data_IF_189578140531
#
_entry.id   IF_189578140531
#
_cell.length_a   1.000
_cell.length_b   1.000
_cell.length_c   1.000
_cell.angle_alpha   90.00
_cell.angle_beta   90.00
_cell.angle_gamma   90.00
#
_symmetry.space_group_name_H-M   'P 1'
#
loop_
_entity.id
_entity.type
_entity.pdbx_description
1 polymer ?
#
# COMPACT_ATOMS: atom_id res chain seq x y z
N UNK A 1 -61.95 -27.33 -33.89
CA UNK A 1 -61.65 -28.73 -34.35
C UNK A 1 -60.14 -28.78 -34.84
N UNK A 2 -59.13 -29.52 -34.25
CA UNK A 2 -57.76 -29.21 -34.62
C UNK A 2 -56.95 -28.51 -34.85
N UNK A 3 -55.97 -27.85 -34.15
CA UNK A 3 -54.53 -28.20 -33.70
C UNK A 3 -53.34 -27.42 -34.95
N UNK A 4 -52.42 -26.74 -34.35
CA UNK A 4 -51.25 -26.88 -34.77
C UNK A 4 -50.20 -26.11 -34.47
N UNK A 5 -49.28 -25.73 -33.73
CA UNK A 5 -47.85 -24.89 -33.56
C UNK A 5 -47.13 -25.09 -34.43
N UNK A 6 -45.96 -24.15 -34.64
CA UNK A 6 -44.54 -24.21 -35.22
C UNK A 6 -43.85 -23.34 -35.79
N UNK A 7 -43.13 -22.32 -35.36
CA UNK A 7 -41.94 -21.48 -35.46
C UNK A 7 -41.37 -21.28 -37.01
N UNK A 8 -40.07 -20.72 -37.27
CA UNK A 8 -39.43 -19.99 -36.19
C UNK A 8 -38.92 -18.43 -36.44
N UNK A 9 -38.23 -17.35 -35.61
CA UNK A 9 -37.18 -16.61 -35.87
C UNK A 9 -37.33 -15.63 -36.15
N UNK A 10 -37.29 -14.07 -35.13
CA UNK A 10 -36.31 -13.20 -35.93
C UNK A 10 -35.93 -12.55 -34.10
N UNK A 11 -34.50 -13.06 -33.75
CA UNK A 11 -33.82 -12.65 -32.22
C UNK A 11 -33.43 -11.09 -32.99
N UNK A 12 -34.09 -10.24 -31.97
CA UNK A 12 -33.76 -8.84 -31.57
C UNK A 12 -33.32 -8.80 -30.37
N UNK A 13 -32.23 -8.94 -29.98
CA UNK A 13 -31.14 -8.49 -29.22
C UNK A 13 -31.31 -7.10 -28.89
N UNK A 14 -31.80 -6.77 -27.68
CA UNK A 14 -31.82 -5.15 -27.22
C UNK A 14 -32.34 -5.85 -25.99
N UNK A 15 -31.10 -6.37 -25.27
CA UNK A 15 -30.65 -6.30 -23.70
C UNK A 15 -30.26 -5.25 -23.11
N UNK A 16 -31.03 -4.69 -22.53
CA UNK A 16 -30.67 -3.82 -21.54
C UNK A 16 -29.72 -2.82 -20.98
N UNK A 17 -30.00 -1.38 -21.61
CA UNK A 17 -29.35 -0.89 -21.39
C UNK A 17 -29.31 -0.01 -19.68
N UNK A 18 -28.89 -0.59 -19.33
CA UNK A 18 -28.72 -0.60 -17.49
C UNK A 18 -27.66 0.06 -17.19
N UNK A 19 -27.81 2.06 -16.72
CA UNK A 19 -26.66 1.90 -15.74
C UNK A 19 -25.19 1.45 -16.09
N UNK A 20 -24.34 1.60 -17.30
CA UNK A 20 -23.43 1.47 -17.04
C UNK A 20 -22.32 2.47 -17.74
N UNK A 21 -21.85 3.77 -16.88
CA UNK A 21 -20.55 4.47 -17.00
C UNK A 21 -20.28 5.38 -16.08
N UNK A 22 -20.26 5.19 -14.56
CA UNK A 22 -20.13 5.55 -13.80
C UNK A 22 -19.15 5.02 -12.54
N UNK A 23 -18.60 3.80 -13.33
CA UNK A 23 -17.53 3.12 -12.19
C UNK A 23 -16.74 1.99 -13.72
N UNK A 24 -15.38 2.54 -13.63
CA UNK A 24 -14.55 2.09 -12.58
C UNK A 24 -13.64 3.63 -12.04
N UNK A 25 -13.86 4.18 -11.48
CA UNK A 25 -13.15 4.80 -10.61
C UNK A 25 -12.46 3.42 -9.73
N UNK A 26 -12.58 1.88 -9.62
CA UNK A 26 -11.90 1.60 -8.88
C UNK A 26 -10.39 0.68 -9.46
N UNK A 27 -10.65 1.27 -11.13
CA UNK A 27 -9.93 0.07 -11.81
C UNK A 27 -8.25 1.09 -11.62
N UNK A 28 -8.27 2.40 -11.04
CA UNK A 28 -7.01 2.56 -10.33
C UNK A 28 -6.51 2.37 -9.17
N UNK A 29 -5.44 1.14 -9.31
CA UNK A 29 -5.26 0.44 -8.03
C UNK A 29 -4.33 1.08 -7.27
N UNK A 30 -4.34 1.57 -6.11
CA UNK A 30 -4.30 2.24 -5.05
C UNK A 30 -3.09 1.18 -4.57
N UNK A 31 -1.76 1.88 -4.89
CA UNK A 31 -0.94 1.12 -4.14
C UNK A 31 -0.39 1.75 -2.85
N UNK A 32 0.00 0.89 -2.01
CA UNK A 32 -0.09 1.61 -0.43
C UNK A 32 1.37 1.39 -0.18
N UNK A 33 1.94 2.10 0.85
CA UNK A 33 3.11 1.73 1.83
C UNK A 33 2.71 1.48 2.75
N UNK A 34 3.00 0.53 4.02
CA UNK A 34 2.74 -0.13 4.74
C UNK A 34 3.95 -0.38 5.67
N UNK A 35 4.05 0.32 6.93
CA UNK A 35 5.04 0.45 7.78
C UNK A 35 4.30 -1.32 8.92
N UNK A 36 5.66 -2.32 8.49
CA UNK A 36 5.04 -3.45 9.53
C UNK A 36 5.92 -3.66 10.68
N UNK A 37 6.64 -3.25 10.88
CA UNK A 37 7.45 -2.70 12.13
C UNK A 37 8.18 -1.46 12.11
N UNK A 38 8.56 -1.09 13.66
CA UNK A 38 7.84 -1.66 15.11
C UNK A 38 6.47 -0.95 14.84
N UNK A 39 5.77 -1.49 15.48
CA UNK A 39 4.24 -0.96 15.72
C UNK A 39 4.58 0.33 16.12
N UNK A 40 3.48 0.93 15.99
CA UNK A 40 3.29 2.58 16.18
C UNK A 40 3.40 2.42 17.72
N UNK A 41 4.04 3.27 18.47
CA UNK A 41 3.85 3.73 20.23
C UNK A 41 5.16 2.54 20.60
N UNK A 42 5.59 1.61 19.97
CA UNK A 42 6.65 1.27 20.41
C UNK A 42 7.97 2.24 21.41
N UNK A 43 8.22 1.29 22.46
CA UNK A 43 9.61 2.29 22.85
C UNK A 43 11.01 1.59 23.09
N UNK A 44 11.94 1.64 22.59
CA UNK A 44 13.26 0.94 23.02
C UNK A 44 14.33 1.68 23.76
N UNK A 45 15.13 1.56 23.81
CA UNK A 45 16.54 1.96 24.77
C UNK A 45 17.75 2.72 23.74
N UNK A 46 18.40 3.69 24.41
CA UNK A 46 19.26 4.52 23.52
C UNK A 46 20.16 3.03 23.41
N UNK A 47 20.99 3.11 21.84
CA UNK A 47 21.58 2.27 21.60
C UNK A 47 20.80 0.46 20.82
N UNK A 48 20.10 0.27 20.99
CA UNK A 48 19.11 -0.50 20.98
C UNK A 48 19.10 -0.76 19.82
N UNK A 49 19.19 -2.14 18.91
CA UNK A 49 19.42 -2.52 17.66
C UNK A 49 17.44 -2.34 17.14
N UNK A 50 16.88 -1.71 16.15
CA UNK A 50 15.63 -1.72 16.11
C UNK A 50 15.32 -1.84 14.25
N UNK A 51 14.52 -2.93 14.14
CA UNK A 51 14.47 -3.79 12.69
C UNK A 51 12.95 -2.63 12.12
N UNK A 52 13.27 -1.77 11.44
CA UNK A 52 12.38 -1.50 10.40
C UNK A 52 11.59 -1.98 9.61
N UNK A 53 10.34 -2.48 9.20
CA UNK A 53 10.00 -3.55 8.08
C UNK A 53 8.92 -2.66 7.48
N UNK A 54 8.52 -2.53 6.13
CA UNK A 54 7.75 -1.94 5.14
C UNK A 54 7.31 -2.80 4.32
N UNK A 55 6.30 -2.97 3.67
CA UNK A 55 5.62 -3.22 2.46
C UNK A 55 4.83 -2.05 1.47
N UNK A 56 4.78 -2.20 0.09
CA UNK A 56 4.12 -1.83 -1.25
C UNK A 56 3.21 -2.88 -1.80
N UNK A 57 2.03 -2.55 -1.40
CA UNK A 57 0.66 -3.42 -1.85
C UNK A 57 0.70 -2.98 -3.51
N UNK A 58 0.41 -4.49 -3.53
CA UNK A 58 0.27 -5.00 -4.82
C UNK A 58 -0.67 -3.73 -5.74
N UNK A 59 -0.08 -3.50 -6.69
CA UNK A 59 -1.54 -2.62 -7.69
C UNK A 59 -0.88 -2.89 -8.98
N UNK A 60 -1.92 -2.27 -9.86
CA UNK A 60 -1.89 -2.52 -10.98
C UNK A 60 -0.67 -1.47 -11.59
N UNK A 61 -0.32 -0.45 -11.24
CA UNK A 61 0.53 0.34 -11.23
C UNK A 61 2.17 -0.17 -10.96
N UNK A 62 2.39 -0.77 -10.49
CA UNK A 62 3.34 -1.94 -10.27
C UNK A 62 3.44 -2.80 -11.26
N UNK A 63 2.65 -3.40 -12.31
CA UNK A 63 2.16 -4.22 -12.45
C UNK A 63 1.93 -6.23 -12.20
N UNK A 64 1.96 -5.64 -10.96
CA UNK A 64 1.98 -6.64 -9.73
C UNK A 64 3.01 -7.02 -9.00
N UNK A 65 4.62 -6.23 -9.17
CA UNK A 65 5.27 -6.62 -8.72
C UNK A 65 5.67 -6.19 -7.25
N UNK A 66 6.05 -6.36 -6.54
CA UNK A 66 6.90 -6.44 -5.25
C UNK A 66 8.00 -5.13 -5.35
N UNK A 67 7.67 -3.87 -4.86
CA UNK A 67 8.63 -2.84 -4.47
C UNK A 67 9.10 -2.62 -3.32
N UNK A 68 8.78 -3.31 -2.48
CA UNK A 68 9.43 -3.08 -1.01
C UNK A 68 10.73 -2.75 -0.77
N UNK A 69 11.11 -3.04 -1.50
CA UNK A 69 13.17 -2.85 -1.51
C UNK A 69 13.51 -1.53 -2.49
N UNK A 70 12.53 -0.56 -2.51
CA UNK A 70 12.50 0.44 -3.38
C UNK A 70 12.39 1.64 -1.91
N UNK A 71 11.92 1.22 -1.04
CA UNK A 71 11.13 1.85 -0.16
C UNK A 71 12.62 2.84 0.53
N UNK A 72 12.86 3.89 0.68
CA UNK A 72 13.18 5.19 1.66
C UNK A 72 12.55 4.97 2.99
N UNK A 73 13.55 5.36 4.19
CA UNK A 73 13.37 5.61 5.51
C UNK A 73 14.23 6.47 6.24
N UNK A 74 13.30 7.56 6.97
CA UNK A 74 13.72 8.50 7.33
C UNK A 74 13.03 9.04 8.71
N UNK A 75 13.68 9.14 10.16
CA UNK A 75 13.42 9.47 11.28
C UNK A 75 13.53 11.23 11.58
N UNK A 76 12.02 11.30 11.75
CA UNK A 76 11.99 12.93 11.94
C UNK A 76 13.31 13.62 12.71
N UNK A 77 13.94 13.27 13.98
CA UNK A 77 15.16 13.69 14.21
C UNK A 77 16.57 13.54 13.56
N UNK A 78 16.76 12.43 13.36
CA UNK A 78 18.43 11.84 13.03
C UNK A 78 18.15 11.64 11.02
N UNK A 79 17.03 12.00 10.59
CA UNK A 79 17.09 12.07 9.40
C UNK A 79 17.28 10.76 8.39
N UNK A 80 17.68 10.21 7.50
CA UNK A 80 17.60 9.68 6.79
C UNK A 80 18.23 8.02 7.68
N UNK A 81 17.37 6.75 7.51
CA UNK A 81 18.02 5.73 8.38
C UNK A 81 18.55 4.29 7.16
N UNK A 82 17.93 4.54 5.97
CA UNK A 82 18.72 3.81 4.85
C UNK A 82 17.32 3.32 3.55
N UNK A 83 17.28 2.34 2.78
CA UNK A 83 16.56 1.58 1.77
C UNK A 83 16.47 0.77 1.77
N UNK A 84 15.22 0.22 1.25
CA UNK A 84 14.76 -1.07 1.37
C UNK A 84 13.88 -1.95 1.79
N UNK A 85 13.49 -3.22 1.72
CA UNK A 85 12.11 -3.28 2.34
C UNK A 85 12.57 -3.41 4.21
N UNK A 86 13.45 -4.17 4.76
CA UNK A 86 14.22 -3.31 5.76
C UNK A 86 15.25 -3.11 6.21
N UNK A 87 15.47 -2.35 6.95
CA UNK A 87 16.60 -1.49 7.53
C UNK A 87 16.55 -1.24 9.20
N UNK A 88 17.71 -1.58 9.27
CA UNK A 88 18.12 -1.64 11.27
C UNK A 88 19.26 -0.41 11.25
N UNK A 89 18.63 0.21 12.75
CA UNK A 89 18.87 1.46 12.89
C UNK A 89 19.26 0.98 14.39
N UNK A 90 20.48 1.47 14.63
CA UNK A 90 20.66 1.53 16.36
C UNK A 90 21.48 2.87 17.04
N UNK A 91 21.49 3.69 16.42
CA UNK A 91 22.15 5.08 16.42
C UNK A 91 20.72 6.20 16.54
N UNK A 92 19.39 6.04 16.94
CA UNK A 92 19.04 7.03 17.03
C UNK A 92 19.10 7.56 18.09
N UNK A 93 18.80 8.73 18.24
CA UNK A 93 18.65 9.95 19.34
C UNK A 93 17.76 9.74 20.15
N UNK A 94 17.66 10.12 21.68
CA UNK A 94 16.76 10.20 22.82
C UNK A 94 15.59 10.72 22.50
N UNK A 95 14.61 10.29 22.17
CA UNK A 95 13.57 11.40 22.06
C UNK A 95 11.94 10.43 21.33
N UNK A 96 11.08 11.45 20.82
CA UNK A 96 9.84 10.29 20.03
C UNK A 96 10.57 10.68 18.79
N UNK A 97 10.30 9.52 17.87
CA UNK A 97 10.77 9.90 16.40
C UNK A 97 9.60 9.57 15.85
N UNK A 98 9.10 10.70 14.30
CA UNK A 98 8.60 10.07 13.43
C UNK A 98 9.13 9.08 11.83
N UNK A 99 8.84 7.89 12.25
CA UNK A 99 9.90 7.53 11.45
C UNK A 99 8.72 7.23 10.46
N UNK A 100 9.10 7.36 8.86
CA UNK A 100 8.30 7.57 7.87
C UNK A 100 8.94 6.27 6.77
N UNK A 101 8.35 5.84 6.20
CA UNK A 101 8.64 4.65 4.82
C UNK A 101 8.18 5.40 3.73
N UNK A 102 8.80 5.69 2.36
CA UNK A 102 8.25 6.29 1.15
C UNK A 102 8.62 5.59 0.14
N UNK A 103 7.74 5.69 -0.97
CA UNK A 103 8.38 5.00 -2.30
C UNK A 103 8.75 6.04 -3.17
N UNK A 104 10.05 6.02 -3.76
CA UNK A 104 10.69 7.28 -3.96
C UNK A 104 9.78 7.52 -5.55
N UNK A 105 9.87 8.73 -5.74
CA UNK A 105 9.21 9.31 -6.83
C UNK A 105 7.72 9.04 -6.43
N UNK A 106 6.93 8.04 -5.97
CA UNK A 106 5.60 8.19 -5.77
C UNK A 106 4.95 8.98 -4.74
N UNK A 107 3.98 9.54 -4.26
CA UNK A 107 3.60 10.32 -3.41
C UNK A 107 2.83 9.80 -2.83
N UNK A 108 3.57 8.25 -1.99
CA UNK A 108 3.16 7.57 -1.13
C UNK A 108 4.00 6.72 -0.39
N UNK A 109 3.82 6.86 1.14
CA UNK A 109 4.55 6.64 2.49
C UNK A 109 3.36 6.09 3.30
N UNK A 110 3.90 5.86 4.76
CA UNK A 110 3.54 5.46 5.82
C UNK A 110 4.21 5.97 6.94
N UNK A 111 4.03 6.35 8.54
CA UNK A 111 4.84 6.86 8.92
C UNK A 111 3.84 5.99 10.05
N UNK A 112 4.92 5.97 11.46
CA UNK A 112 4.80 5.52 12.75
C UNK A 112 5.78 6.27 13.33
N UNK A 113 5.06 6.05 15.31
CA UNK A 113 5.55 7.36 15.85
C UNK A 113 6.46 5.95 17.31
N UNK A 114 7.75 6.10 17.21
CA UNK A 114 8.35 5.70 18.07
C UNK A 114 9.05 6.17 19.56
N UNK A 115 9.65 6.04 20.72
CA UNK A 115 10.46 6.59 21.59
C UNK A 115 11.64 5.87 22.17
N UNK A 116 12.81 6.28 22.08
CA UNK A 116 13.79 6.10 22.21
C UNK A 116 14.07 7.15 23.83
N UNK A 117 14.66 6.04 24.27
CA UNK A 117 14.80 6.37 26.38
C UNK A 117 16.27 6.39 26.45
N UNK A 118 16.95 7.57 27.14
CA UNK A 118 18.08 6.61 28.12
C UNK A 118 18.35 5.78 28.23
#
# INVERSE_FOLDING_TARGET
MIHSEGRPGRIRVHFFLFLLALLPLLIVGCSKVIIVKPVTGSTFASGEAIEFEGQVTRSFETGGADRSDELTWNSSIDGPLGTGRRVTANRLSVGAHGIKAAWPGKNRSDSISIRIKP
#
